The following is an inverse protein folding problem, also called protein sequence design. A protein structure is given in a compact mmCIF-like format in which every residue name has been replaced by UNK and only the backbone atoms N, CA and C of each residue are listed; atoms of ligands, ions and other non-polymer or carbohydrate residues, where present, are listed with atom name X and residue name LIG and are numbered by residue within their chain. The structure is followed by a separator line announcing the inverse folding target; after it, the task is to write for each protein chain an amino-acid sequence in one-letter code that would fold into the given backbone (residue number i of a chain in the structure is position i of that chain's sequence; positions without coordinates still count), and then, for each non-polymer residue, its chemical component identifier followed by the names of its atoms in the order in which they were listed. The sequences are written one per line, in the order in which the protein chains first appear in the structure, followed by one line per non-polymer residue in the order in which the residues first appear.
data_IF_589621737746
#
_entry.id   IF_589621737746
#
_cell.length_a   1.000
_cell.length_b   1.000
_cell.length_c   1.000
_cell.angle_alpha   90.00
_cell.angle_beta   90.00
_cell.angle_gamma   90.00
#
_symmetry.space_group_name_H-M   'P 1'
#
loop_
_entity.id
_entity.type
_entity.pdbx_description
1 polymer ?
#
# COMPACT_ATOMS: atom_id res chain seq x y z
N UNK A 1 15.08 -2.97 7.05
CA UNK A 1 13.91 -3.44 6.99
C UNK A 1 12.44 -2.03 6.87
N UNK A 2 12.15 -2.15 5.54
CA UNK A 2 11.82 -1.06 4.84
C UNK A 2 10.33 -0.69 5.88
N UNK A 3 10.28 0.89 6.35
CA UNK A 3 9.30 1.27 7.42
C UNK A 3 8.33 2.43 6.37
N UNK A 4 7.41 2.45 7.00
CA UNK A 4 6.70 2.89 6.17
C UNK A 4 5.71 4.21 6.74
N UNK A 5 5.79 5.23 6.42
CA UNK A 5 5.61 6.61 6.95
C UNK A 5 4.33 6.79 6.86
N UNK A 6 3.71 7.95 8.14
CA UNK A 6 2.08 8.12 7.87
C UNK A 6 1.94 8.54 6.28
N UNK A 7 2.76 9.02 5.84
CA UNK A 7 2.61 9.33 4.56
C UNK A 7 2.23 8.62 2.98
N UNK A 8 3.08 7.33 3.19
CA UNK A 8 3.30 6.04 2.26
C UNK A 8 2.11 5.50 2.77
N UNK A 9 1.07 5.24 3.89
CA UNK A 9 -0.36 4.73 4.04
C UNK A 9 -1.31 5.46 3.72
N UNK A 10 -1.09 6.89 3.91
CA UNK A 10 -2.16 7.47 2.92
C UNK A 10 -2.10 7.50 1.53
N UNK A 11 -1.23 7.79 1.01
CA UNK A 11 -1.06 7.11 -0.44
C UNK A 11 -1.32 5.90 -1.08
N UNK A 12 -0.80 4.82 -0.37
CA UNK A 12 -1.12 3.47 -0.72
C UNK A 12 -3.07 3.70 -0.69
N UNK A 13 -3.85 3.99 0.76
CA UNK A 13 -4.69 4.02 0.41
C UNK A 13 -5.48 4.61 -0.73
N UNK A 14 -5.06 6.11 -0.61
CA UNK A 14 -5.54 7.00 -1.88
C UNK A 14 -5.43 6.31 -4.00
N UNK A 15 -4.06 5.67 -3.88
CA UNK A 15 -3.81 4.46 -4.74
C UNK A 15 -4.50 3.21 -5.13
N UNK A 16 -4.84 2.86 -3.85
CA UNK A 16 -6.16 1.56 -3.71
C UNK A 16 -7.40 2.04 -4.31
N UNK A 17 -8.34 3.04 -3.78
CA UNK A 17 -9.25 3.55 -3.92
C UNK A 17 -9.50 4.36 -4.47
N UNK A 18 -8.78 5.19 -5.32
CA UNK A 18 -8.92 6.47 -6.56
C UNK A 18 -8.71 5.81 -7.84
N UNK A 19 -7.41 5.20 -7.49
CA UNK A 19 -7.02 4.34 -8.61
C UNK A 19 -7.02 3.29 -8.94
N UNK A 20 -7.88 2.69 -8.36
CA UNK A 20 -7.94 0.82 -8.26
C UNK A 20 -6.68 0.39 -8.59
N UNK A 21 -5.43 0.30 -8.09
CA UNK A 21 -4.21 -0.17 -7.66
C UNK A 21 -4.45 -1.69 -7.43
N UNK A 22 -3.77 -2.77 -8.18
CA UNK A 22 -3.58 -3.86 -7.63
C UNK A 22 -2.56 -3.81 -6.14
N UNK A 23 -2.95 -4.42 -5.10
CA UNK A 23 -1.70 -4.89 -4.50
C UNK A 23 -0.64 -5.66 -4.65
N UNK A 24 -0.16 -6.09 -5.40
CA UNK A 24 0.73 -6.63 -6.60
C UNK A 24 1.14 -5.63 -7.07
N UNK A 25 1.02 -4.06 -7.23
CA UNK A 25 2.01 -2.92 -8.00
C UNK A 25 2.36 -1.93 -6.60
N UNK A 26 1.19 -1.85 -5.57
CA UNK A 26 1.43 -1.43 -4.36
C UNK A 26 2.35 -1.90 -3.71
N UNK A 27 2.64 -3.25 -3.29
CA UNK A 27 3.35 -3.97 -3.42
C UNK A 27 4.94 -3.38 -3.56
N UNK A 28 5.37 -3.50 -4.88
CA UNK A 28 6.63 -3.52 -5.80
C UNK A 28 7.19 -1.78 -5.15
N UNK A 29 5.75 -1.01 -5.47
CA UNK A 29 6.58 0.34 -5.23
C UNK A 29 6.72 0.81 -4.12
N UNK A 30 6.09 -0.05 -3.49
CA UNK A 30 6.19 0.48 -1.83
C UNK A 30 7.25 -0.71 -0.84
N UNK A 31 7.76 -1.18 -1.65
CA UNK A 31 8.77 -2.17 -1.47
C UNK A 31 8.29 -3.06 0.07
N UNK A 32 7.11 -3.43 -0.02
CA UNK A 32 6.57 -4.14 0.97
C UNK A 32 5.46 -5.42 0.45
N UNK A 33 5.00 -6.40 1.60
CA UNK A 33 5.13 -7.61 0.95
C UNK A 33 3.37 -7.41 0.49
N UNK A 34 2.28 -7.91 -0.28
CA UNK A 34 1.23 -8.16 -0.83
C UNK A 34 0.32 -8.04 0.73
N UNK A 35 0.45 -8.97 1.83
CA UNK A 35 -0.25 -9.43 2.86
C UNK A 35 -0.05 -7.91 3.79
N UNK A 36 0.84 -7.20 3.78
CA UNK A 36 0.32 -5.56 4.05
C UNK A 36 -0.38 -4.77 3.60
N UNK A 37 0.31 -4.74 2.28
CA UNK A 37 -0.79 -3.74 1.50
C UNK A 37 -2.23 -4.32 2.06
N UNK A 38 -2.78 -5.38 1.86
CA UNK A 38 -4.15 -5.81 2.16
C UNK A 38 -4.48 -5.69 3.18
N UNK A 39 -3.46 -5.54 4.47
CA UNK A 39 -3.58 -4.98 5.96
C UNK A 39 -3.69 -3.90 5.93
N UNK A 40 -2.84 -3.02 5.19
CA UNK A 40 -3.10 -1.45 5.38
C UNK A 40 -4.95 -1.25 4.76
N UNK A 41 -5.24 -2.17 3.67
CA UNK A 41 -6.67 -1.33 3.39
C UNK A 41 -7.46 -1.72 4.03
N UNK A 42 -7.89 -3.28 4.80
CA UNK A 42 -8.71 -3.52 5.18
C UNK A 42 -8.86 -2.91 6.74
N UNK A 43 -8.16 -1.64 7.30
CA UNK A 43 -8.26 -0.97 8.50
C UNK A 43 -8.27 0.09 8.18
#
# INVERSE_FOLDING_TARGET
MFKLTKKDKIHIFEEWTLENKRGTYLSKKYGIRREKVNYLINL
#
